data_IF_876219293841
#
_entry.id   IF_876219293841
#
_cell.length_a   1.000
_cell.length_b   1.000
_cell.length_c   1.000
_cell.angle_alpha   90.00
_cell.angle_beta   90.00
_cell.angle_gamma   90.00
#
_symmetry.space_group_name_H-M   'P 1'
#
loop_
_entity.id
_entity.type
_entity.pdbx_description
1 polymer ?
#
# COMPACT_ATOMS: atom_id res chain seq x y z
N UNK A 1 -9.59 -12.50 2.60
CA UNK A 1 -10.37 -11.65 1.66
C UNK A 1 -8.80 -10.64 1.19
N UNK A 2 -8.27 -10.36 -0.24
CA UNK A 2 -6.68 -9.98 -0.08
C UNK A 2 -7.40 -8.22 -1.13
N UNK A 3 -6.61 -7.79 -0.66
CA UNK A 3 -7.14 -6.15 -1.36
C UNK A 3 -5.53 -5.81 -2.26
N UNK A 4 -6.09 -5.93 -3.48
CA UNK A 4 -4.81 -5.77 -4.32
C UNK A 4 -4.35 -4.35 -4.45
N UNK A 5 -3.43 -3.90 -4.49
CA UNK A 5 -2.53 -2.47 -5.01
C UNK A 5 -2.12 -2.00 -5.59
N UNK A 6 -2.54 -1.34 -6.12
CA UNK A 6 -1.84 -0.47 -7.61
C UNK A 6 -0.56 0.80 -7.43
N UNK A 7 -0.34 0.87 -8.12
CA UNK A 7 0.52 2.48 -8.57
C UNK A 7 -0.70 2.89 -9.36
N UNK A 8 -0.14 4.54 -9.40
CA UNK A 8 -1.07 5.47 -10.25
C UNK A 8 -0.65 5.26 -11.94
N UNK A 9 0.55 4.32 -11.90
CA UNK A 9 1.07 4.41 -13.22
C UNK A 9 -0.14 3.04 -13.88
N UNK A 10 -1.17 2.14 -13.11
CA UNK A 10 -1.69 1.20 -13.38
C UNK A 10 -1.09 -0.14 -13.19
N UNK A 11 0.28 0.12 -12.33
CA UNK A 11 0.99 -1.31 -12.37
C UNK A 11 0.62 -1.98 -10.95
N UNK A 12 0.66 -3.19 -11.05
CA UNK A 12 -0.12 -4.07 -9.99
C UNK A 12 1.80 -4.06 -9.22
N UNK A 13 1.27 -3.71 -8.02
CA UNK A 13 2.10 -3.10 -6.94
C UNK A 13 2.44 -4.40 -5.48
N UNK A 14 1.34 -5.19 -5.09
CA UNK A 14 1.30 -6.00 -4.09
C UNK A 14 0.21 -6.04 -3.13
N UNK A 15 -0.16 -6.57 -2.42
CA UNK A 15 -1.36 -6.81 -2.07
C UNK A 15 -1.63 -6.38 -0.57
N UNK A 16 -2.57 -6.39 0.21
CA UNK A 16 -3.46 -6.20 1.42
C UNK A 16 -3.38 -7.89 2.35
N UNK A 17 -3.10 -8.11 3.11
CA UNK A 17 -3.81 -9.20 3.74
C UNK A 17 -3.42 -9.14 5.03
N UNK A 18 -4.53 -9.48 6.34
CA UNK A 18 -4.67 -9.66 7.31
C UNK A 18 -3.79 -8.05 7.91
N UNK A 19 -4.10 -7.29 7.38
CA UNK A 19 -3.52 -5.35 7.51
C UNK A 19 -2.46 -6.03 7.37
N UNK A 20 -1.25 -6.83 6.77
CA UNK A 20 -0.27 -6.21 6.41
C UNK A 20 -0.10 -6.18 5.23
N UNK A 21 0.67 -5.16 4.66
CA UNK A 21 1.21 -5.49 2.74
C UNK A 21 2.56 -5.71 2.66
N UNK A 22 2.08 -6.64 1.54
CA UNK A 22 3.26 -7.03 0.50
C UNK A 22 3.62 -6.79 -0.54
N UNK A 23 4.80 -7.00 -0.92
CA UNK A 23 5.08 -6.94 -2.53
C UNK A 23 4.11 -7.57 -3.04
N UNK A 24 4.45 -7.65 -4.58
CA UNK A 24 4.08 -8.43 -5.66
C UNK A 24 4.42 -10.17 -5.49
N UNK A 25 6.01 -10.28 -4.77
CA UNK A 25 6.28 -11.44 -4.71
C UNK A 25 6.77 -11.99 -3.02
N UNK A 26 5.40 -11.72 -2.62
CA UNK A 26 5.18 -11.66 -0.96
C UNK A 26 6.14 -10.75 0.07
N UNK A 27 6.83 -9.96 -0.69
CA UNK A 27 8.20 -9.51 0.77
C UNK A 27 7.39 -8.40 1.55
N UNK A 28 7.37 -8.54 2.84
CA UNK A 28 6.67 -8.19 3.68
C UNK A 28 7.39 -6.42 3.42
N UNK A 29 6.31 -5.32 3.14
CA UNK A 29 6.60 -4.04 3.13
C UNK A 29 6.24 -3.30 4.48
N UNK A 30 5.21 -3.33 5.28
CA UNK A 30 4.63 -3.29 6.39
C UNK A 30 3.10 -3.21 6.75
N UNK A 31 2.89 -2.03 7.08
CA UNK A 31 1.46 -2.76 7.98
C UNK A 31 0.12 -1.37 7.06
N UNK A 32 -0.93 -2.08 7.58
CA UNK A 32 -1.78 -0.73 7.87
C UNK A 32 -2.84 -0.78 9.01
N UNK A 33 -2.89 0.06 9.71
CA UNK A 33 -3.36 0.61 10.64
C UNK A 33 -4.94 1.77 9.99
N UNK A 34 -6.29 1.24 10.34
CA UNK A 34 -7.54 1.69 9.72
C UNK A 34 -7.09 2.31 8.31
N UNK A 35 -6.67 3.56 7.86
CA UNK A 35 -6.18 4.14 6.51
C UNK A 35 -4.68 4.33 6.28
N UNK A 36 -4.13 4.35 7.43
CA UNK A 36 -2.77 4.63 7.50
C UNK A 36 -2.26 3.41 7.44
N UNK A 37 -1.26 3.60 6.29
CA UNK A 37 -0.18 2.69 5.90
C UNK A 37 1.49 2.99 6.10
N UNK A 38 1.84 2.37 6.73
CA UNK A 38 3.06 2.39 7.39
C UNK A 38 4.61 1.62 6.97
N UNK A 39 5.20 1.92 6.22
CA UNK A 39 6.63 0.58 6.03
C UNK A 39 7.28 -0.05 7.26
N UNK A 40 7.85 -1.20 7.04
CA UNK A 40 8.75 -2.05 7.50
C UNK A 40 9.12 -1.36 8.89
N UNK A 41 9.77 -0.22 8.38
CA UNK A 41 10.68 0.88 9.72
C UNK A 41 9.86 1.34 10.76
N UNK A 42 7.79 1.19 10.63
CA UNK A 42 7.56 2.12 10.85
C UNK A 42 6.91 3.68 10.40
N UNK A 43 7.52 3.84 9.05
CA UNK A 43 7.31 5.10 8.56
C UNK A 43 6.59 5.40 7.68
N UNK A 44 5.38 6.57 7.73
CA UNK A 44 4.11 6.91 6.97
C UNK A 44 4.67 6.56 5.76
N UNK A 45 3.80 5.74 4.85
CA UNK A 45 3.89 5.73 3.38
C UNK A 45 2.62 6.26 2.77
N UNK A 46 1.55 6.73 3.32
CA UNK A 46 0.51 6.93 2.80
C UNK A 46 -0.76 6.73 3.22
N UNK A 47 -1.67 6.94 2.64
CA UNK A 47 -3.13 6.09 3.16
C UNK A 47 -3.61 4.84 1.77
N UNK A 48 -4.38 4.15 2.52
CA UNK A 48 -5.00 3.08 2.07
C UNK A 48 -6.44 3.58 0.94
N UNK A 49 -6.28 3.71 -0.26
CA UNK A 49 -7.88 4.25 -0.71
C UNK A 49 -8.01 3.34 -1.76
N UNK A 50 -9.21 3.56 -1.68
CA UNK A 50 -10.25 2.77 -2.94
C UNK A 50 -10.56 4.04 -4.02
N UNK A 51 -10.06 4.06 -5.66
CA UNK A 51 -10.36 4.97 -5.89
C UNK A 51 -11.25 3.92 -7.45
N UNK A 52 -12.77 4.49 -8.13
CA UNK A 52 -13.51 3.20 -8.75
C UNK A 52 -12.79 1.67 -7.75
N UNK A 53 -12.49 0.68 -8.70
CA UNK A 53 -12.52 -0.26 -8.34
C UNK A 53 -11.35 -0.78 -7.52
N UNK A 54 -10.56 -0.09 -7.64
CA UNK A 54 -9.06 -0.45 -6.99
C UNK A 54 -8.58 0.34 -5.96
N UNK A 55 -7.57 -0.22 -5.38
CA UNK A 55 -7.29 0.18 -4.08
C UNK A 55 -5.80 0.89 -4.77
N UNK A 56 -5.06 1.71 -3.87
CA UNK A 56 -3.51 2.56 -3.92
C UNK A 56 -3.49 3.20 -2.54
N UNK A 57 -2.11 3.13 -2.49
CA UNK A 57 -1.86 3.54 -1.53
C UNK A 57 -0.98 5.15 -1.76
N UNK A 58 -1.36 6.13 -1.14
CA UNK A 58 -1.47 7.68 -2.00
C UNK A 58 -0.99 8.55 -0.63
N UNK A 59 0.24 9.44 -1.03
CA UNK A 59 0.22 10.14 -0.04
C UNK A 59 0.08 11.65 -0.43
N UNK A 60 0.34 12.56 0.11
CA UNK A 60 0.61 13.90 -0.03
C UNK A 60 1.65 14.61 0.69
N UNK A 61 2.72 14.70 0.16
CA UNK A 61 3.94 15.58 1.23
C UNK A 61 3.65 17.06 1.84
N UNK A 62 2.63 17.47 1.13
CA UNK A 62 2.55 18.51 1.76
C UNK A 62 2.00 19.03 3.19
N UNK A 63 1.01 17.85 3.40
CA UNK A 63 0.66 17.58 4.80
C UNK A 63 1.53 17.17 5.64
N UNK A 64 0.95 17.42 7.19
CA UNK A 64 1.50 17.04 8.43
C UNK A 64 1.14 15.09 8.44
N UNK A 65 2.62 14.78 8.31
CA UNK A 65 2.98 13.19 8.72
C UNK A 65 2.29 12.81 9.91
N UNK A 66 1.81 11.33 10.20
CA UNK A 66 2.05 10.93 11.62
C UNK A 66 3.36 10.99 11.97
N UNK A 67 3.46 11.00 13.64
CA UNK A 67 4.23 10.46 14.22
C UNK A 67 4.77 8.90 13.82
N UNK A 68 5.87 8.33 13.33
CA UNK A 68 6.30 7.20 13.23
C UNK A 68 6.13 6.30 14.08
N UNK A 69 6.08 5.12 14.00
CA UNK A 69 5.19 3.90 14.64
C UNK A 69 6.62 3.12 14.93
N UNK A 70 6.35 2.72 15.96
CA UNK A 70 7.60 0.94 16.48
C UNK A 70 7.33 -0.21 15.87
N UNK A 71 8.18 -0.79 14.51
CA UNK A 71 8.03 -1.87 13.36
C UNK A 71 7.01 -2.77 14.12
N UNK A 72 6.14 -3.82 13.79
CA UNK A 72 5.46 -4.20 13.84
C UNK A 72 6.68 -5.92 13.52
N UNK A 73 6.49 -6.96 14.30
CA UNK A 73 7.14 -8.48 13.92
C UNK A 73 6.84 -8.54 12.22
N UNK A 74 7.96 -9.38 11.43
CA UNK A 74 6.91 -9.96 10.33
C UNK A 74 6.28 -10.86 10.44
N UNK A 75 5.09 -11.18 9.86
CA UNK A 75 3.75 -11.86 10.41
C UNK A 75 4.87 -13.14 9.42
N UNK A 76 4.42 -14.49 9.42
CA UNK A 76 4.48 -15.62 9.13
C UNK A 76 4.42 -15.63 7.45
N UNK A 77 5.24 -16.02 6.83
CA UNK A 77 4.72 -16.32 4.74
C UNK A 77 3.69 -17.29 4.86
N UNK A 78 3.14 -16.51 4.18
CA UNK A 78 1.77 -16.89 3.21
C UNK A 78 1.36 -17.22 1.80
N UNK A 79 1.05 -18.42 1.33
CA UNK A 79 1.29 -18.79 0.04
C UNK A 79 0.88 -17.18 -0.69
N UNK A 80 1.65 -17.08 -1.72
CA UNK A 80 1.35 -16.02 -2.93
C UNK A 80 -0.26 -16.26 -3.59
N UNK A 81 -0.88 -15.05 -3.56
CA UNK A 81 -2.18 -14.86 -4.13
C UNK A 81 -1.51 -14.98 -5.65
N UNK A 82 -2.43 -15.69 -6.32
CA UNK A 82 -2.20 -15.09 -8.00
C UNK A 82 -2.59 -13.80 -8.49
N UNK A 83 -1.29 -12.77 -9.10
CA UNK A 83 -1.54 -11.67 -9.32
C UNK A 83 -2.28 -11.12 -10.37
N UNK A 84 -3.02 -10.09 -10.01
CA UNK A 84 -4.15 -9.65 -11.14
C UNK A 84 -3.34 -9.04 -12.36
N UNK A 85 -3.74 -8.59 -13.20
CA UNK A 85 -2.87 -8.05 -14.57
C UNK A 85 -3.22 -5.98 -14.40
N UNK A 86 -1.92 -5.73 -14.95
CA UNK A 86 -1.92 -4.41 -14.93
C UNK A 86 -3.14 -3.94 -15.06
N UNK A 87 -3.26 -2.98 -14.91
CA UNK A 87 -4.78 -1.72 -14.85
C UNK A 87 -4.46 0.02 -15.87
N UNK A 88 -5.64 0.50 -16.52
CA UNK A 88 -4.93 1.70 -16.92
C UNK A 88 -4.85 2.78 -15.70
N UNK A 89 -3.79 3.58 -16.45
CA UNK A 89 -3.44 4.59 -15.50
C UNK A 89 -4.11 5.48 -15.25
N UNK A 90 -3.92 6.15 -14.02
CA UNK A 90 -5.08 7.29 -13.53
C UNK A 90 -4.35 8.74 -13.21
N UNK A 91 -5.23 9.81 -13.02
CA UNK A 91 -4.15 11.21 -12.70
C UNK A 91 -4.84 11.21 -11.28
N UNK A 92 -3.90 11.06 -10.70
CA UNK A 92 -3.95 11.80 -9.27
C UNK A 92 -4.16 13.24 -8.98
N UNK A 93 -4.81 13.44 -8.09
CA UNK A 93 -5.28 15.02 -7.27
C UNK A 93 -3.61 15.61 -7.57
N UNK A 94 -3.63 16.78 -7.22
CA UNK A 94 -2.38 17.90 -7.09
C UNK A 94 -1.76 17.30 -5.78
N UNK A 95 -0.16 17.38 -5.69
CA UNK A 95 0.28 17.00 -4.91
C UNK A 95 0.17 15.83 -4.22
N UNK A 96 -0.42 14.82 -4.76
CA UNK A 96 -0.68 13.46 -4.02
C UNK A 96 0.51 12.24 -5.27
N UNK A 97 1.04 11.83 -4.66
CA UNK A 97 2.02 10.65 -5.24
C UNK A 97 2.17 9.40 -4.72
N UNK A 98 1.90 8.25 -5.36
CA UNK A 98 2.38 6.69 -4.65
C UNK A 98 2.97 6.83 -3.52
N UNK A 99 2.77 5.42 -2.53
CA UNK A 99 3.10 5.52 -1.12
C UNK A 99 4.46 4.74 -0.94
N UNK A 100 5.01 3.72 -2.39
CA UNK A 100 5.78 2.64 -3.12
C UNK A 100 6.15 2.97 -4.99
#
# INVERSE_FOLDING_TARGET
MEKYIFKSTGQYLGFVRNDYVFSRDNLYLGWVEGDIVWDIGGNFRGKLIQLADYWYILRNPFTINPIPKIPKPIPPSSPLPKPPVNIPAISLPIGFQDGF
#
